data_IF_492846128360
#
_entry.id   IF_492846128360
#
_cell.length_a   1.000
_cell.length_b   1.000
_cell.length_c   1.000
_cell.angle_alpha   90.00
_cell.angle_beta   90.00
_cell.angle_gamma   90.00
#
_symmetry.space_group_name_H-M   'P 1'
#
loop_
_entity.id
_entity.type
_entity.pdbx_description
1 polymer ?
#
# COMPACT_ATOMS: atom_id res chain seq x y z
N UNK A 1 7.74 -5.77 -5.97
CA UNK A 1 8.40 -4.49 -5.19
C UNK A 1 8.55 -4.79 -3.99
N UNK A 2 9.60 -5.56 -3.23
CA UNK A 2 9.96 -5.63 -1.73
C UNK A 2 9.41 -4.74 -0.95
N UNK A 3 8.36 -4.44 0.27
CA UNK A 3 7.84 -3.13 0.53
C UNK A 3 8.94 -2.33 1.67
N UNK A 4 10.02 -3.09 1.71
CA UNK A 4 11.24 -3.14 2.75
C UNK A 4 12.05 -2.25 2.10
N UNK A 5 12.06 -2.16 0.74
CA UNK A 5 13.19 -2.00 -0.22
C UNK A 5 13.18 -0.27 -0.50
N UNK A 6 13.53 0.74 -0.46
CA UNK A 6 13.28 1.94 -1.02
C UNK A 6 13.27 1.78 -2.64
N UNK A 7 13.78 3.41 -3.60
CA UNK A 7 13.65 3.12 -4.49
C UNK A 7 14.97 2.47 -5.33
N UNK A 8 14.63 2.06 -6.73
CA UNK A 8 16.02 1.96 -7.16
C UNK A 8 17.64 1.91 -6.99
N UNK A 9 17.57 3.24 -6.51
CA UNK A 9 18.99 3.84 -6.09
C UNK A 9 19.49 3.45 -5.16
N UNK A 10 18.49 3.07 -3.58
CA UNK A 10 18.64 2.44 -2.83
C UNK A 10 19.20 1.09 -2.75
N UNK A 11 18.12 0.43 -3.41
CA UNK A 11 18.40 -1.40 -4.03
C UNK A 11 19.48 -1.26 -4.59
N UNK A 12 20.05 -0.70 -5.75
CA UNK A 12 21.13 -0.54 -6.12
C UNK A 12 22.82 -0.17 -5.25
N UNK A 13 22.47 0.44 -4.23
CA UNK A 13 23.24 0.99 -3.00
C UNK A 13 23.35 0.00 -1.87
N UNK A 14 22.57 -0.97 -1.85
CA UNK A 14 22.76 -2.25 -0.88
C UNK A 14 23.43 -3.31 -1.39
N UNK A 15 23.36 -3.45 -3.08
CA UNK A 15 23.97 -4.61 -3.72
C UNK A 15 25.26 -4.59 -3.60
N UNK A 16 25.53 -3.11 -3.54
CA UNK A 16 27.12 -3.30 -3.93
C UNK A 16 27.95 -2.54 -2.07
N UNK A 17 29.18 -2.14 -2.08
CA UNK A 17 30.07 -2.13 -1.16
C UNK A 17 30.19 -0.91 -0.15
N UNK A 18 28.34 -0.46 -0.31
CA UNK A 18 27.86 0.62 0.06
C UNK A 18 29.28 1.31 0.94
N UNK A 19 29.62 1.88 0.17
CA UNK A 19 30.42 3.40 0.87
C UNK A 19 30.19 4.43 1.24
N UNK A 20 30.67 5.55 2.58
CA UNK A 20 30.03 6.23 2.71
C UNK A 20 31.75 7.16 3.26
N UNK A 21 31.79 8.72 2.73
CA UNK A 21 32.77 9.43 2.92
C UNK A 21 32.57 9.56 4.59
N UNK A 22 33.98 9.21 4.97
CA UNK A 22 34.35 8.66 6.31
C UNK A 22 35.60 9.20 7.05
N UNK A 23 35.68 9.71 8.24
CA UNK A 23 37.06 10.52 8.56
C UNK A 23 37.22 9.83 9.92
N UNK A 24 38.62 10.23 10.23
CA UNK A 24 39.17 9.88 12.22
C UNK A 24 38.96 10.93 12.58
N UNK A 25 38.02 10.61 14.05
CA UNK A 25 37.82 11.39 14.62
C UNK A 25 38.67 12.11 15.43
N UNK A 26 39.72 13.12 15.64
CA UNK A 26 40.50 14.20 16.62
C UNK A 26 40.52 13.70 18.02
N UNK A 27 39.63 12.96 18.41
CA UNK A 27 40.02 12.75 20.01
C UNK A 27 40.27 11.04 20.23
N UNK A 28 39.52 10.15 19.48
CA UNK A 28 39.21 8.64 19.39
C UNK A 28 39.99 7.94 18.52
N UNK A 29 40.70 8.55 17.99
CA UNK A 29 41.18 8.02 16.11
C UNK A 29 40.13 7.10 15.28
N UNK A 30 39.11 6.97 15.99
CA UNK A 30 38.03 6.10 15.31
C UNK A 30 37.67 6.45 13.97
N UNK A 31 37.10 6.11 12.75
CA UNK A 31 36.73 6.11 11.50
C UNK A 31 35.34 6.28 11.82
N UNK A 32 34.71 6.94 11.16
CA UNK A 32 33.16 6.76 11.13
C UNK A 32 32.66 7.74 9.96
N UNK A 33 31.65 7.53 9.27
CA UNK A 33 31.01 8.41 7.98
C UNK A 33 30.84 9.74 8.77
N UNK A 34 30.67 10.77 7.63
CA UNK A 34 30.21 12.18 7.90
C UNK A 34 28.95 12.32 7.38
N UNK A 35 27.71 11.77 8.39
CA UNK A 35 26.58 12.15 8.14
C UNK A 35 26.03 13.24 8.71
N UNK A 36 24.35 13.34 8.63
CA UNK A 36 23.88 14.21 9.48
C UNK A 36 23.25 13.60 10.78
N UNK A 37 22.67 12.35 10.49
CA UNK A 37 22.16 11.70 11.39
C UNK A 37 22.89 9.98 10.90
N UNK A 38 23.64 9.65 12.63
CA UNK A 38 24.30 8.45 12.71
C UNK A 38 23.17 7.52 13.40
N UNK A 39 23.34 6.20 13.56
CA UNK A 39 22.77 5.37 13.73
C UNK A 39 23.38 4.84 15.59
N UNK A 40 22.82 4.45 16.43
CA UNK A 40 23.24 4.57 17.92
C UNK A 40 24.09 3.47 17.83
N UNK A 41 25.24 3.83 18.37
CA UNK A 41 26.27 2.87 18.66
C UNK A 41 26.39 2.28 19.59
N UNK A 42 26.58 0.61 19.31
CA UNK A 42 26.37 -0.81 19.99
C UNK A 42 26.59 -0.68 21.50
N UNK A 43 28.41 0.09 21.22
CA UNK A 43 29.37 -0.69 22.46
C UNK A 43 29.31 0.73 23.25
N UNK A 44 28.59 2.28 22.91
CA UNK A 44 28.90 3.50 23.52
C UNK A 44 27.60 3.50 24.01
N UNK A 45 26.31 3.59 23.43
CA UNK A 45 25.48 4.24 23.58
C UNK A 45 24.65 5.25 22.88
N UNK A 46 25.93 5.74 22.55
CA UNK A 46 26.01 6.78 21.80
C UNK A 46 25.08 7.37 20.44
N UNK A 47 24.75 8.36 20.34
CA UNK A 47 23.71 9.00 18.71
C UNK A 47 25.10 9.88 18.28
N UNK A 48 25.26 9.56 16.92
CA UNK A 48 26.27 10.33 16.63
C UNK A 48 25.60 11.16 15.50
N UNK A 49 26.81 11.97 14.61
CA UNK A 49 26.15 13.29 13.61
C UNK A 49 25.38 14.27 14.21
N UNK A 50 25.23 15.07 13.34
CA UNK A 50 24.62 16.91 13.47
C UNK A 50 23.95 16.93 15.26
N UNK A 51 24.19 17.55 16.12
CA UNK A 51 22.97 17.40 17.07
C UNK A 51 23.14 18.82 17.87
N UNK A 52 22.34 19.34 18.61
CA UNK A 52 21.66 20.39 19.08
C UNK A 52 20.87 20.02 20.51
N UNK A 53 21.13 21.69 21.20
CA UNK A 53 20.45 21.91 22.15
C UNK A 53 19.18 21.18 22.56
N UNK A 54 19.15 20.21 23.41
CA UNK A 54 17.56 19.21 23.36
C UNK A 54 16.61 20.52 23.90
N UNK A 55 16.71 21.99 24.41
CA UNK A 55 15.69 23.00 25.16
C UNK A 55 15.65 23.61 23.57
N UNK A 56 16.32 23.42 22.54
CA UNK A 56 15.46 24.13 20.78
C UNK A 56 14.29 23.44 20.63
N UNK A 57 14.03 21.91 21.30
CA UNK A 57 12.62 21.49 21.34
C UNK A 57 11.45 22.10 22.19
N UNK A 58 10.04 23.02 21.67
CA UNK A 58 9.54 23.77 22.10
C UNK A 58 8.05 22.87 22.59
N UNK A 59 7.54 22.95 23.53
CA UNK A 59 6.10 22.18 24.01
C UNK A 59 4.84 21.82 23.01
N UNK A 60 4.98 22.43 22.36
CA UNK A 60 4.14 22.19 20.67
C UNK A 60 4.81 21.36 19.66
N UNK A 61 5.82 20.59 20.12
CA UNK A 61 6.74 19.75 19.12
C UNK A 61 7.30 20.23 18.13
N UNK A 62 7.25 21.77 18.17
CA UNK A 62 8.04 22.48 16.84
C UNK A 62 9.68 23.03 17.42
N UNK A 63 10.91 23.40 16.38
CA UNK A 63 11.84 23.74 16.80
C UNK A 63 11.94 24.78 17.08
N UNK A 64 12.32 25.53 17.96
CA UNK A 64 13.04 26.43 17.91
C UNK A 64 14.04 26.82 16.89
N UNK A 65 14.42 27.39 15.41
CA UNK A 65 15.36 27.04 14.71
C UNK A 65 16.38 27.70 15.08
N UNK A 66 16.64 29.19 15.16
CA UNK A 66 17.71 30.14 15.60
C UNK A 66 18.23 29.54 16.82
N UNK A 67 17.80 28.84 17.87
CA UNK A 67 18.68 27.92 19.35
C UNK A 67 19.05 27.01 18.75
N UNK A 68 18.47 26.16 17.48
CA UNK A 68 19.02 24.32 16.88
C UNK A 68 20.20 25.28 16.46
N UNK A 69 20.22 26.04 15.15
CA UNK A 69 21.60 26.72 14.46
C UNK A 69 22.28 26.88 15.08
N UNK A 70 22.06 27.75 16.56
CA UNK A 70 23.29 28.33 16.62
C UNK A 70 24.00 26.91 18.03
N UNK A 71 23.21 26.04 18.36
CA UNK A 71 24.04 25.49 19.25
C UNK A 71 24.34 24.05 18.24
N UNK A 72 24.24 23.99 16.87
CA UNK A 72 24.34 22.90 16.02
C UNK A 72 25.82 22.12 16.53
N UNK A 73 26.56 21.39 16.43
CA UNK A 73 27.70 20.73 16.22
C UNK A 73 27.65 19.16 15.74
N UNK A 74 28.85 18.58 15.46
CA UNK A 74 28.95 17.14 14.75
C UNK A 74 29.33 16.77 15.94
N UNK A 75 28.69 15.49 16.39
CA UNK A 75 29.18 14.08 17.96
C UNK A 75 29.56 13.01 17.02
N UNK A 76 30.68 12.91 17.62
CA UNK A 76 31.47 11.31 17.38
C UNK A 76 30.64 10.12 17.47
N UNK A 77 30.34 9.17 17.23
CA UNK A 77 29.43 8.13 18.04
C UNK A 77 30.42 7.23 18.79
N UNK A 78 31.79 7.22 18.77
CA UNK A 78 32.32 6.51 19.39
C UNK A 78 32.62 7.09 20.61
N UNK A 79 33.26 8.54 20.79
CA UNK A 79 33.64 9.01 22.47
C UNK A 79 32.69 10.14 22.92
N UNK A 80 32.12 10.26 21.87
CA UNK A 80 30.89 11.78 22.33
C UNK A 80 31.53 13.55 21.81
N UNK A 81 33.16 13.78 21.30
CA UNK A 81 33.34 14.29 21.29
C UNK A 81 32.90 15.13 19.87
N UNK A 82 32.86 16.60 20.44
CA UNK A 82 31.88 17.19 19.47
C UNK A 82 32.78 18.26 18.48
N UNK A 83 32.57 18.24 17.45
CA UNK A 83 33.18 19.36 16.56
C UNK A 83 32.44 20.65 16.02
N UNK A 84 32.64 21.76 16.13
CA UNK A 84 31.76 23.41 15.92
C UNK A 84 31.81 23.49 14.34
N UNK A 85 30.76 23.80 13.50
CA UNK A 85 30.33 23.63 12.47
C UNK A 85 31.31 25.56 12.17
N UNK A 86 32.55 25.09 11.71
CA UNK A 86 33.42 25.86 11.26
C UNK A 86 34.42 25.33 9.71
N UNK A 87 34.64 26.62 9.01
CA UNK A 87 35.30 26.02 7.52
C UNK A 87 36.49 24.84 8.38
N UNK A 88 36.97 25.38 9.29
CA UNK A 88 38.25 24.39 9.55
C UNK A 88 37.47 23.05 9.39
N UNK A 89 36.92 22.70 9.96
CA UNK A 89 36.63 21.42 10.34
C UNK A 89 35.81 21.02 9.29
N UNK A 90 34.86 21.29 8.38
CA UNK A 90 34.28 20.70 6.97
C UNK A 90 35.65 20.48 5.74
N UNK A 91 37.04 21.65 5.99
CA UNK A 91 38.30 21.73 5.30
C UNK A 91 38.83 20.00 5.88
N UNK A 92 39.13 19.97 7.62
CA UNK A 92 39.43 18.85 7.47
C UNK A 92 38.76 17.62 7.03
N UNK A 93 37.49 17.47 7.43
CA UNK A 93 37.03 16.52 6.53
C UNK A 93 36.98 15.94 5.37
N UNK A 94 36.96 17.27 4.40
CA UNK A 94 37.14 17.16 3.06
C UNK A 94 38.70 16.27 2.63
N UNK A 95 39.72 16.91 3.58
CA UNK A 95 41.31 16.62 3.00
C UNK A 95 41.52 15.24 4.04
N UNK A 96 41.09 14.45 4.93
CA UNK A 96 41.12 13.52 5.42
C UNK A 96 40.21 12.29 5.19
N UNK A 97 39.25 12.53 4.89
CA UNK A 97 38.21 11.92 4.43
C UNK A 97 38.35 11.09 3.29
N UNK A 98 37.58 9.52 3.67
CA UNK A 98 37.79 8.44 2.59
C UNK A 98 36.84 7.61 2.42
N UNK A 99 36.38 7.23 1.20
CA UNK A 99 35.23 6.08 1.06
C UNK A 99 35.52 4.93 2.10
N UNK A 100 34.66 4.57 3.07
CA UNK A 100 35.01 3.23 3.80
C UNK A 100 34.18 2.33 3.18
N UNK A 101 34.08 1.50 2.84
CA UNK A 101 32.61 -0.01 2.53
C UNK A 101 31.84 -0.46 4.05
N UNK A 102 31.14 -0.23 4.11
CA UNK A 102 29.92 -0.62 4.81
C UNK A 102 29.55 -1.97 5.25
N UNK A 103 29.50 -2.67 3.56
CA UNK A 103 29.38 -4.12 3.45
C UNK A 103 30.80 -4.53 2.55
N UNK A 104 31.27 -4.76 3.52
CA UNK A 104 32.29 -6.00 3.26
C UNK A 104 32.01 -7.39 2.18
N UNK A 105 31.07 -7.91 2.61
CA UNK A 105 30.77 -8.91 1.48
C UNK A 105 30.26 -8.94 0.55
N UNK A 106 30.47 -7.69 -0.45
CA UNK A 106 29.76 -7.14 -1.70
C UNK A 106 30.40 -8.26 -2.33
N UNK A 107 30.38 -8.33 -3.51
CA UNK A 107 30.58 -8.43 -4.74
C UNK A 107 31.99 -7.50 -4.92
N UNK A 108 33.06 -7.51 -5.19
CA UNK A 108 34.14 -6.46 -5.50
C UNK A 108 33.83 -5.28 -6.95
N UNK A 109 33.28 -5.85 -7.66
CA UNK A 109 33.13 -5.22 -9.30
C UNK A 109 31.66 -4.58 -8.89
N UNK A 110 30.92 -4.34 -7.59
CA UNK A 110 29.82 -3.11 -7.61
C UNK A 110 30.06 -2.81 -6.62
N UNK A 111 30.81 -1.63 -6.89
CA UNK A 111 30.82 -0.58 -5.91
C UNK A 111 29.69 0.29 -5.68
N UNK A 112 29.41 0.73 -4.52
CA UNK A 112 28.32 1.92 -4.44
C UNK A 112 28.95 3.02 -3.42
N UNK A 113 28.20 4.47 -3.44
CA UNK A 113 28.95 5.59 -3.32
C UNK A 113 27.79 6.46 -2.39
N UNK A 114 27.65 6.52 -1.51
CA UNK A 114 27.11 7.93 -0.76
C UNK A 114 28.02 9.08 -0.59
N UNK A 115 27.44 10.19 -0.50
CA UNK A 115 28.15 11.06 -0.26
C UNK A 115 26.87 12.23 -0.14
N UNK A 116 26.77 12.61 1.56
CA UNK A 116 25.60 13.69 2.31
C UNK A 116 26.63 15.13 1.99
N UNK A 117 24.90 15.87 2.03
CA UNK A 117 25.68 17.57 1.77
C UNK A 117 26.21 18.10 2.92
N UNK A 118 26.18 17.02 3.94
CA UNK A 118 27.00 17.78 5.19
C UNK A 118 28.49 18.13 4.91
N UNK A 119 29.34 16.68 4.23
CA UNK A 119 30.65 16.82 3.83
C UNK A 119 30.97 18.07 2.59
N UNK A 120 30.05 19.20 2.11
CA UNK A 120 30.00 20.29 1.74
C UNK A 120 29.42 21.44 1.99
N UNK A 121 28.35 21.30 2.72
CA UNK A 121 27.33 22.42 3.31
C UNK A 121 27.59 22.71 4.63
N UNK A 122 27.57 23.86 5.47
CA UNK A 122 27.79 24.25 6.47
C UNK A 122 26.68 23.65 7.54
N UNK A 123 26.77 22.97 8.74
CA UNK A 123 26.02 22.63 9.65
C UNK A 123 24.43 23.70 9.82
N UNK A 124 24.81 24.68 9.94
CA UNK A 124 23.42 25.51 10.35
C UNK A 124 22.02 25.64 9.70
N UNK A 125 23.02 25.09 7.75
CA UNK A 125 22.35 25.65 7.04
C UNK A 125 21.20 24.13 6.57
N UNK A 126 22.11 22.84 7.01
CA UNK A 126 21.02 21.73 6.63
C UNK A 126 20.47 21.80 8.48
N UNK A 127 20.41 21.97 9.39
CA UNK A 127 20.20 21.98 10.65
C UNK A 127 18.93 23.44 10.43
N UNK A 128 18.82 24.42 10.02
CA UNK A 128 17.68 25.52 9.70
C UNK A 128 16.73 24.46 8.81
N UNK A 129 17.56 24.25 7.79
CA UNK A 129 16.27 23.32 6.38
C UNK A 129 15.38 21.59 7.03
N UNK A 130 16.11 21.45 8.31
CA UNK A 130 15.62 19.95 9.07
C UNK A 130 14.26 20.73 9.54
N UNK A 131 14.81 21.50 10.90
CA UNK A 131 13.77 22.58 11.54
C UNK A 131 12.85 22.50 10.75
N UNK A 132 13.06 23.88 9.51
CA UNK A 132 12.46 24.36 9.17
C UNK A 132 11.12 23.34 8.45
N UNK A 133 11.46 22.12 8.04
CA UNK A 133 10.78 20.90 7.43
C UNK A 133 10.04 20.29 8.44
N UNK A 134 10.75 19.79 9.54
CA UNK A 134 10.04 19.19 11.00
C UNK A 134 9.05 19.97 11.63
N UNK A 135 9.02 21.39 11.28
CA UNK A 135 7.75 22.50 11.69
C UNK A 135 6.99 22.40 11.06
N UNK A 136 7.35 22.39 9.62
CA UNK A 136 6.77 22.10 8.47
C UNK A 136 5.26 21.17 8.98
N UNK A 137 5.72 19.99 8.75
CA UNK A 137 4.88 18.87 9.11
C UNK A 137 4.46 18.70 10.22
N UNK A 138 5.15 19.38 11.62
CA UNK A 138 4.06 18.82 12.49
C UNK A 138 3.05 20.01 12.79
N UNK A 139 2.43 21.27 11.72
CA UNK A 139 1.68 22.27 11.59
C UNK A 139 0.80 21.69 10.47
N UNK A 140 1.10 21.17 9.38
CA UNK A 140 0.36 20.96 8.60
C UNK A 140 0.00 19.22 7.83
N UNK A 141 0.64 18.55 8.51
CA UNK A 141 1.13 17.31 8.25
C UNK A 141 1.69 16.92 6.41
N UNK A 142 2.04 17.73 5.86
CA UNK A 142 2.90 17.39 4.89
C UNK A 142 4.28 17.04 4.92
N UNK A 143 4.88 15.68 4.44
CA UNK A 143 5.84 15.49 5.14
C UNK A 143 6.56 15.67 3.59
N UNK A 144 6.51 16.41 2.54
CA UNK A 144 7.02 16.71 1.54
C UNK A 144 8.72 17.04 1.72
N UNK A 145 8.42 18.03 2.65
CA UNK A 145 10.45 18.84 3.23
C UNK A 145 10.95 18.17 3.42
N UNK A 146 10.38 17.51 3.88
CA UNK A 146 10.85 15.65 4.78
C UNK A 146 11.78 15.19 4.11
N UNK A 147 10.77 14.86 3.11
CA UNK A 147 11.26 13.85 2.30
C UNK A 147 12.43 13.72 1.14
N UNK A 148 12.35 15.85 0.87
CA UNK A 148 13.04 16.26 0.10
C UNK A 148 14.63 16.25 1.18
N UNK A 149 14.37 16.71 2.13
CA UNK A 149 15.62 16.66 2.53
C UNK A 149 16.44 15.44 3.08
N UNK A 150 16.20 14.57 3.40
CA UNK A 150 15.86 12.96 3.44
C UNK A 150 16.73 12.40 2.10
N UNK A 151 15.87 12.75 1.23
CA UNK A 151 16.81 12.48 -0.29
C UNK A 151 18.00 13.04 -1.26
N UNK A 152 17.51 14.33 -0.86
CA UNK A 152 18.69 15.36 -1.23
C UNK A 152 19.35 15.72 -0.56
N UNK A 153 19.83 15.77 0.86
CA UNK A 153 20.97 16.19 2.09
C UNK A 153 21.25 15.24 2.66
N UNK A 154 20.30 14.02 3.11
CA UNK A 154 21.26 12.57 3.48
C UNK A 154 21.56 11.52 2.09
N UNK A 155 21.21 11.68 0.94
CA UNK A 155 21.09 11.28 0.17
C UNK A 155 21.02 9.62 0.71
N UNK A 156 19.93 9.72 1.14
CA UNK A 156 18.88 8.53 1.64
C UNK A 156 17.31 8.05 1.30
N UNK A 157 17.05 6.93 0.75
CA UNK A 157 15.85 6.77 0.99
C UNK A 157 14.72 7.22 2.04
N UNK A 158 14.21 8.20 1.31
CA UNK A 158 12.63 7.92 2.51
C UNK A 158 11.95 6.88 2.69
N UNK A 159 11.75 6.24 3.87
CA UNK A 159 11.54 5.13 4.02
C UNK A 159 10.20 5.42 4.84
N UNK A 160 9.16 5.44 4.37
CA UNK A 160 7.89 5.70 5.19
C UNK A 160 7.62 4.29 6.23
N UNK A 161 8.17 4.25 7.37
CA UNK A 161 7.61 3.49 8.44
C UNK A 161 5.95 2.98 8.19
N UNK A 162 6.19 1.62 6.92
CA UNK A 162 4.50 1.78 6.81
C UNK A 162 3.83 1.06 8.15
N UNK A 163 2.63 1.99 8.59
CA UNK A 163 1.91 1.50 9.59
C UNK A 163 1.40 0.02 8.38
N UNK A 164 1.35 -1.37 8.71
CA UNK A 164 1.21 -2.26 8.15
C UNK A 164 -0.61 -2.85 8.53
N UNK A 165 -1.44 -2.51 8.50
CA UNK A 165 -2.97 -3.05 9.30
C UNK A 165 -3.22 -4.43 8.20
N UNK A 166 -2.65 -5.23 8.91
CA UNK A 166 -3.31 -6.69 8.15
C UNK A 166 -4.42 -7.06 8.97
N UNK A 167 -5.48 -6.72 8.20
CA UNK A 167 -7.11 -6.96 8.21
C UNK A 167 -7.11 -8.62 8.56
N UNK A 168 -6.24 -9.12 7.43
CA UNK A 168 -6.60 -10.84 7.82
C UNK A 168 -5.86 -11.41 8.31
N UNK A 169 -5.66 -11.52 9.78
CA UNK A 169 -4.64 -11.64 10.19
C UNK A 169 -4.26 -13.47 10.36
N UNK A 170 -5.59 -14.27 10.91
CA UNK A 170 -5.46 -15.30 10.86
C UNK A 170 -6.67 -15.99 10.19
N UNK A 171 -6.75 -17.45 9.98
CA UNK A 171 -7.79 -17.77 8.89
C UNK A 171 -9.16 -18.13 9.78
N UNK A 172 -8.61 -18.37 11.05
CA UNK A 172 -9.27 -18.79 12.12
C UNK A 172 -10.29 -17.40 12.81
N UNK A 173 -10.16 -16.64 12.36
CA UNK A 173 -10.46 -15.21 12.73
C UNK A 173 -11.89 -15.48 11.79
N UNK A 174 -11.86 -15.79 10.66
CA UNK A 174 -13.23 -15.77 9.93
C UNK A 174 -14.57 -17.00 10.13
N UNK A 175 -15.62 -16.39 10.10
CA UNK A 175 -16.78 -17.27 10.25
C UNK A 175 -17.47 -18.19 9.76
N UNK A 176 -16.88 -19.43 10.00
CA UNK A 176 -16.88 -20.76 8.96
C UNK A 176 -18.31 -20.83 9.04
N UNK A 177 -18.90 -21.19 7.88
CA UNK A 177 -20.61 -21.14 8.60
C UNK A 177 -20.91 -22.55 8.48
N UNK A 178 -21.84 -23.35 8.89
CA UNK A 178 -22.18 -25.06 8.99
C UNK A 178 -22.82 -25.49 7.96
N UNK A 179 -22.17 -24.92 6.46
CA UNK A 179 -22.93 -25.19 5.05
C UNK A 179 -22.00 -25.73 4.60
N UNK A 180 -22.22 -26.58 3.56
CA UNK A 180 -20.83 -27.27 2.12
C UNK A 180 -20.91 -25.91 1.42
N UNK A 181 -20.07 -25.52 0.30
CA UNK A 181 -19.77 -25.54 -0.73
C UNK A 181 -21.25 -26.06 -2.28
N UNK A 182 -21.49 -24.88 -2.56
CA UNK A 182 -22.52 -24.50 -3.32
C UNK A 182 -24.45 -25.09 -2.65
N UNK A 183 -24.18 -25.47 -1.13
CA UNK A 183 -25.74 -25.62 -0.91
C UNK A 183 -26.34 -24.18 -0.90
N UNK A 184 -27.62 -24.67 -1.40
CA UNK A 184 -28.65 -23.50 -1.35
C UNK A 184 -29.21 -22.98 0.00
N UNK A 185 -29.29 -21.54 -0.16
CA UNK A 185 -29.79 -20.84 1.46
C UNK A 185 -31.07 -20.68 1.03
N UNK A 186 -32.38 -20.99 2.14
CA UNK A 186 -33.27 -20.08 2.31
C UNK A 186 -33.54 -18.22 2.44
N UNK A 187 -34.26 -17.90 1.58
CA UNK A 187 -34.10 -16.16 1.14
C UNK A 187 -33.38 -15.73 0.51
N UNK A 188 -32.23 -16.91 -0.27
CA UNK A 188 -31.45 -16.24 -1.42
C UNK A 188 -32.36 -15.41 -2.55
N UNK A 189 -31.58 -14.35 -2.43
CA UNK A 189 -32.63 -13.17 -3.35
C UNK A 189 -31.69 -13.33 -4.80
N UNK A 190 -30.32 -13.45 -4.94
CA UNK A 190 -29.64 -13.06 -6.02
C UNK A 190 -27.86 -14.20 -5.76
N UNK A 191 -27.39 -14.45 -7.09
CA UNK A 191 -26.00 -14.94 -7.47
C UNK A 191 -25.79 -14.12 -8.27
N UNK A 192 -24.29 -13.40 -7.92
CA UNK A 192 -22.97 -12.93 -8.63
C UNK A 192 -22.11 -14.48 -8.84
N UNK A 193 -21.33 -14.43 -10.24
CA UNK A 193 -20.23 -14.80 -10.62
C UNK A 193 -19.23 -13.76 -10.82
N UNK A 194 -17.89 -13.45 -10.11
CA UNK A 194 -17.07 -12.51 -10.40
C UNK A 194 -15.62 -13.75 -11.02
N UNK A 195 -15.33 -13.25 -12.36
CA UNK A 195 -13.86 -13.79 -12.92
C UNK A 195 -12.58 -12.76 -13.10
N UNK A 196 -11.90 -12.77 -12.42
CA UNK A 196 -10.60 -12.92 -12.86
C UNK A 196 -9.66 -13.45 -13.96
N UNK A 197 -9.29 -12.68 -14.72
CA UNK A 197 -8.94 -12.90 -15.95
C UNK A 197 -7.29 -13.00 -15.60
N UNK A 198 -6.29 -14.15 -15.88
CA UNK A 198 -4.61 -14.56 -15.96
C UNK A 198 -4.56 -14.79 -17.69
N UNK A 199 -3.45 -14.63 -17.53
CA UNK A 199 -3.25 -15.19 -19.49
C UNK A 199 -3.40 -16.10 -19.58
N UNK A 200 -3.78 -17.63 -18.88
CA UNK A 200 -4.25 -18.75 -19.33
C UNK A 200 -5.06 -19.62 -18.66
N UNK A 201 -5.25 -18.77 -17.63
CA UNK A 201 -6.49 -19.47 -16.61
C UNK A 201 -7.31 -17.90 -16.24
N UNK A 202 -8.46 -18.38 -15.36
CA UNK A 202 -9.07 -17.90 -14.49
C UNK A 202 -9.18 -18.25 -12.96
N UNK A 203 -9.59 -17.25 -12.38
CA UNK A 203 -10.14 -17.30 -11.34
C UNK A 203 -11.24 -16.97 -10.75
N UNK A 204 -12.53 -17.69 -10.27
CA UNK A 204 -14.02 -17.43 -10.24
C UNK A 204 -14.25 -17.98 -9.13
N UNK A 205 -15.17 -16.58 -8.08
CA UNK A 205 -15.96 -16.94 -7.23
C UNK A 205 -17.72 -16.73 -7.61
N UNK A 206 -18.25 -17.47 -7.06
CA UNK A 206 -19.86 -17.50 -6.82
C UNK A 206 -20.03 -17.20 -5.24
N UNK A 207 -21.57 -16.49 -5.49
CA UNK A 207 -21.62 -16.18 -4.18
C UNK A 207 -23.05 -15.89 -4.23
N UNK A 208 -23.35 -15.96 -3.08
CA UNK A 208 -25.18 -15.86 -3.45
C UNK A 208 -25.56 -14.91 -2.24
N UNK A 209 -26.50 -13.74 -2.10
CA UNK A 209 -26.91 -13.18 -1.17
C UNK A 209 -28.46 -13.16 -1.67
N UNK A 210 -28.79 -12.80 0.45
CA UNK A 210 -29.72 -12.66 0.90
C UNK A 210 -30.10 -11.26 1.82
N UNK A 211 -31.07 -11.13 1.28
CA UNK A 211 -31.44 -9.59 2.37
C UNK A 211 -32.44 -9.79 3.24
N UNK A 212 -33.31 -10.47 3.53
CA UNK A 212 -34.40 -10.95 4.56
C UNK A 212 -33.81 -10.50 6.09
N UNK A 213 -32.65 -10.63 6.61
CA UNK A 213 -32.29 -10.62 7.80
C UNK A 213 -31.22 -9.54 7.94
N UNK A 214 -31.32 -8.65 6.83
CA UNK A 214 -29.66 -7.85 6.45
C UNK A 214 -29.09 -8.53 5.66
N UNK A 215 -28.25 -7.63 4.72
CA UNK A 215 -27.43 -8.07 4.00
C UNK A 215 -26.33 -9.18 4.61
N UNK A 216 -26.75 -10.63 3.36
CA UNK A 216 -25.82 -11.44 4.25
C UNK A 216 -25.13 -12.48 2.48
N UNK A 217 -24.08 -12.39 2.83
CA UNK A 217 -23.45 -13.57 1.61
C UNK A 217 -22.85 -14.70 2.10
N UNK A 218 -23.35 -15.53 0.98
CA UNK A 218 -22.17 -17.40 0.70
C UNK A 218 -21.79 -17.41 -0.13
N UNK A 219 -20.51 -17.56 0.03
CA UNK A 219 -19.48 -18.47 -0.86
C UNK A 219 -20.29 -19.78 -1.53
N UNK A 220 -20.49 -20.14 -2.99
CA UNK A 220 -21.06 -21.02 -3.30
C UNK A 220 -19.69 -22.00 -4.32
N UNK A 221 -19.07 -21.18 -4.61
CA UNK A 221 -17.77 -21.50 -5.09
C UNK A 221 -16.60 -20.84 -5.26
N UNK A 222 -15.42 -21.23 -5.10
CA UNK A 222 -13.98 -20.47 -5.04
C UNK A 222 -13.40 -21.31 -6.10
N UNK A 223 -12.36 -21.16 -7.03
CA UNK A 223 -11.37 -21.94 -8.01
C UNK A 223 -10.52 -21.38 -9.43
N UNK A 224 -10.08 -21.95 -9.53
CA UNK A 224 -9.54 -22.02 -11.03
C UNK A 224 -10.03 -22.64 -12.03
N UNK A 225 -10.04 -22.14 -13.66
CA UNK A 225 -10.76 -22.43 -14.46
C UNK A 225 -10.13 -22.17 -15.71
N UNK A 226 -9.71 -23.13 -16.61
CA UNK A 226 -8.73 -23.38 -17.81
C UNK A 226 -9.43 -22.76 -19.11
N UNK A 227 -10.68 -23.02 -19.49
CA UNK A 227 -11.83 -22.61 -20.39
C UNK A 227 -12.49 -21.98 -20.53
N UNK A 228 -12.94 -21.35 -21.48
CA UNK A 228 -14.46 -20.33 -21.38
C UNK A 228 -15.80 -20.96 -21.34
N UNK A 229 -15.28 -22.55 -21.85
CA UNK A 229 -16.39 -23.77 -22.19
C UNK A 229 -16.44 -23.87 -20.32
N UNK A 230 -15.44 -24.31 -19.79
CA UNK A 230 -15.89 -24.41 -18.46
C UNK A 230 -16.12 -23.14 -17.36
N UNK A 231 -15.82 -22.07 -17.59
CA UNK A 231 -16.58 -20.82 -17.33
C UNK A 231 -18.13 -20.75 -17.17
N UNK A 232 -18.86 -21.19 -18.40
CA UNK A 232 -19.62 -21.35 -18.91
C UNK A 232 -20.69 -22.25 -18.18
N UNK A 233 -19.96 -23.68 -18.33
CA UNK A 233 -20.55 -24.57 -17.42
C UNK A 233 -21.00 -24.37 -16.19
N UNK A 234 -19.68 -23.79 -15.47
CA UNK A 234 -19.96 -23.18 -13.90
C UNK A 234 -20.93 -22.11 -13.74
N UNK A 235 -21.24 -21.11 -14.21
CA UNK A 235 -22.32 -20.19 -14.41
C UNK A 235 -23.44 -21.30 -14.58
N UNK A 236 -24.00 -21.91 -15.43
CA UNK A 236 -25.01 -22.34 -15.32
C UNK A 236 -25.09 -23.44 -14.69
N UNK A 237 -24.39 -24.25 -14.22
CA UNK A 237 -24.61 -25.22 -12.95
C UNK A 237 -24.62 -24.28 -11.26
N UNK A 238 -24.15 -23.55 -11.65
CA UNK A 238 -24.95 -22.43 -10.02
C UNK A 238 -25.98 -21.87 -10.32
N UNK A 239 -26.40 -21.79 -11.27
CA UNK A 239 -27.34 -20.96 -12.36
C UNK A 239 -27.40 -19.10 -12.11
N UNK A 240 -26.21 -19.03 -12.47
CA UNK A 240 -25.95 -17.17 -12.63
C UNK A 240 -26.76 -16.79 -13.39
N UNK A 241 -27.69 -15.78 -13.42
CA UNK A 241 -28.14 -15.34 -15.06
C UNK A 241 -26.52 -14.06 -15.18
N UNK A 242 -26.87 -14.23 -16.26
CA UNK A 242 -25.92 -13.55 -17.80
C UNK A 242 -25.20 -11.81 -16.95
N UNK A 243 -26.68 -11.46 -17.11
CA UNK A 243 -25.92 -10.36 -16.41
C UNK A 243 -25.95 -10.12 -14.71
N UNK A 244 -25.56 -10.90 -14.05
CA UNK A 244 -24.73 -11.26 -12.91
C UNK A 244 -23.78 -11.67 -12.84
N UNK A 245 -22.98 -12.15 -14.31
CA UNK A 245 -21.65 -12.11 -14.66
C UNK A 245 -20.44 -11.24 -14.11
N UNK A 246 -19.71 -11.01 -13.74
CA UNK A 246 -18.80 -9.65 -14.07
C UNK A 246 -17.39 -10.55 -13.79
N UNK A 247 -17.01 -9.73 -15.33
CA UNK A 247 -15.00 -10.09 -15.22
C UNK A 247 -14.58 -8.87 -15.48
N UNK A 248 -13.06 -9.01 -14.47
CA UNK A 248 -12.22 -7.79 -14.55
C UNK A 248 -12.02 -7.76 -15.56
N UNK A 249 -11.58 -6.73 -16.52
CA UNK A 249 -11.53 -5.72 -17.61
C UNK A 249 -9.91 -4.99 -17.55
N UNK A 250 -9.62 -5.23 -16.34
CA UNK A 250 -8.01 -4.58 -15.97
C UNK A 250 -7.04 -5.24 -17.04
N UNK A 251 -7.03 -6.18 -17.23
CA UNK A 251 -6.15 -7.56 -18.11
C UNK A 251 -6.59 -7.62 -19.34
N UNK A 252 -5.89 -7.71 -20.39
CA UNK A 252 -6.78 -8.16 -22.30
C UNK A 252 -8.63 -7.50 -21.91
N UNK A 253 -8.57 -6.27 -22.13
CA UNK A 253 -10.10 -5.50 -22.02
C UNK A 253 -10.23 -6.28 -23.57
N UNK A 254 -9.95 -6.15 -24.42
CA UNK A 254 -10.70 -6.70 -25.59
C UNK A 254 -10.59 -8.82 -25.53
N UNK A 255 -10.24 -9.42 -25.18
CA UNK A 255 -10.73 -10.56 -24.51
C UNK A 255 -11.72 -10.37 -23.97
N UNK A 256 -12.10 -9.87 -23.09
CA UNK A 256 -12.83 -9.45 -21.84
C UNK A 256 -14.77 -9.19 -22.72
N UNK A 257 -13.79 -7.98 -23.20
CA UNK A 257 -15.43 -7.72 -24.36
C UNK A 257 -15.50 -8.94 -24.96
N UNK A 258 -14.75 -9.24 -25.70
CA UNK A 258 -15.28 -10.59 -26.39
C UNK A 258 -15.92 -11.41 -25.48
N UNK A 259 -15.46 -12.01 -24.24
CA UNK A 259 -16.74 -13.08 -23.79
C UNK A 259 -18.11 -12.02 -22.74
N UNK A 260 -18.26 -10.75 -22.67
CA UNK A 260 -19.17 -10.33 -22.39
C UNK A 260 -19.97 -10.01 -23.56
N UNK A 261 -19.52 -9.76 -24.46
CA UNK A 261 -20.04 -9.87 -26.09
C UNK A 261 -21.28 -11.25 -25.97
N UNK A 262 -20.01 -12.33 -26.25
CA UNK A 262 -20.40 -13.44 -26.48
C UNK A 262 -21.55 -14.45 -25.26
N UNK A 263 -21.66 -13.28 -23.85
CA UNK A 263 -21.88 -14.44 -22.98
C UNK A 263 -23.27 -13.49 -22.29
N UNK A 264 -22.71 -12.21 -22.55
CA UNK A 264 -23.97 -11.31 -21.98
C UNK A 264 -23.74 -10.74 -20.45
N UNK A 265 -22.10 -10.89 -20.39
CA UNK A 265 -21.74 -10.01 -19.34
C UNK A 265 -21.67 -8.75 -19.07
N UNK A 266 -21.10 -8.89 -17.80
CA UNK A 266 -20.61 -7.07 -17.55
C UNK A 266 -19.06 -7.31 -17.21
N UNK A 267 -17.91 -6.07 -18.20
CA UNK A 267 -17.03 -6.19 -17.90
C UNK A 267 -16.67 -4.80 -16.61
N UNK A 268 -15.59 -4.91 -15.64
CA UNK A 268 -15.58 -4.02 -14.07
C UNK A 268 -14.27 -3.76 -14.60
N UNK A 269 -14.14 -2.43 -14.47
CA UNK A 269 -12.22 -1.89 -14.52
C UNK A 269 -11.96 -1.29 -13.27
N UNK A 270 -11.32 -1.74 -12.32
CA UNK A 270 -10.92 -1.25 -11.18
C UNK A 270 -9.95 -0.43 -11.02
N UNK A 271 -10.14 0.74 -10.09
CA UNK A 271 -9.08 1.77 -9.46
C UNK A 271 -8.83 1.69 -8.28
N UNK A 272 -8.08 2.10 -7.58
CA UNK A 272 -7.31 1.92 -6.05
C UNK A 272 -8.50 3.22 -5.71
N UNK A 273 -8.36 4.40 -5.74
CA UNK A 273 -8.92 4.91 -4.78
C UNK A 273 -10.11 6.05 -5.87
N UNK A 274 -11.47 5.38 -6.38
CA UNK A 274 -12.01 6.75 -7.24
C UNK A 274 -13.39 7.03 -6.94
N UNK A 275 -14.00 8.11 -7.13
CA UNK A 275 -15.60 8.22 -6.64
C UNK A 275 -16.35 8.77 -7.94
N UNK A 276 -17.42 8.25 -8.17
CA UNK A 276 -18.21 8.81 -9.23
C UNK A 276 -19.41 9.55 -8.92
N UNK A 277 -19.64 11.27 -9.31
CA UNK A 277 -20.82 11.96 -8.94
C UNK A 277 -21.93 11.24 -9.82
N UNK A 278 -23.35 11.10 -9.01
CA UNK A 278 -24.21 10.23 -9.53
C UNK A 278 -25.58 10.92 -9.02
N UNK A 279 -26.53 11.03 -9.74
CA UNK A 279 -27.56 11.45 -8.65
C UNK A 279 -28.42 9.52 -7.78
N UNK A 280 -28.57 10.07 -6.59
CA UNK A 280 -29.32 8.97 -5.69
C UNK A 280 -30.55 9.07 -6.01
N UNK A 281 -31.33 7.84 -6.29
CA UNK A 281 -32.52 7.35 -6.53
C UNK A 281 -33.55 7.92 -5.78
N UNK A 282 -32.80 7.63 -4.35
CA UNK A 282 -33.57 7.45 -3.00
C UNK A 282 -33.50 9.24 -2.56
N UNK A 283 -32.89 9.57 -2.54
CA UNK A 283 -32.91 10.74 -2.16
C UNK A 283 -32.68 12.73 -3.16
N UNK A 284 -32.73 11.91 -4.08
CA UNK A 284 -32.71 13.12 -5.46
C UNK A 284 -31.58 14.04 -5.51
N UNK A 285 -30.64 13.55 -4.46
CA UNK A 285 -29.72 14.53 -4.49
C UNK A 285 -27.74 13.59 -5.21
N UNK A 286 -27.28 14.99 -5.09
CA UNK A 286 -26.18 14.16 -6.54
C UNK A 286 -24.83 13.95 -5.28
N UNK A 287 -24.54 12.38 -5.33
CA UNK A 287 -23.69 11.92 -4.24
C UNK A 287 -22.77 11.27 -5.07
N UNK A 288 -21.42 11.26 -4.42
CA UNK A 288 -20.05 10.38 -4.42
C UNK A 288 -20.28 8.71 -4.01
N UNK A 289 -20.48 8.12 -5.50
CA UNK A 289 -20.09 6.36 -5.39
C UNK A 289 -19.14 5.71 -5.72
N UNK A 290 -18.89 4.82 -5.19
CA UNK A 290 -17.54 4.09 -5.68
C UNK A 290 -17.53 3.01 -6.72
N UNK A 291 -18.89 2.72 -7.72
CA UNK A 291 -18.65 2.87 -8.63
C UNK A 291 -19.61 3.86 -9.95
N UNK A 292 -19.41 3.77 -10.93
CA UNK A 292 -19.57 4.29 -12.19
C UNK A 292 -21.35 4.06 -12.68
N UNK A 293 -21.86 4.96 -13.41
CA UNK A 293 -23.49 4.37 -13.93
C UNK A 293 -22.39 3.64 -14.81
N UNK A 294 -23.50 2.64 -16.07
CA UNK A 294 -22.71 1.79 -16.59
C UNK A 294 -21.92 2.15 -17.70
N UNK A 295 -21.22 1.60 -18.25
CA UNK A 295 -20.43 2.45 -19.73
C UNK A 295 -20.53 1.20 -20.87
N UNK A 296 -19.99 1.87 -22.01
CA UNK A 296 -20.27 1.89 -23.08
C UNK A 296 -19.68 0.97 -24.37
N UNK A 297 -18.78 -0.13 -24.04
CA UNK A 297 -17.47 -0.17 -24.73
C UNK A 297 -18.08 -0.99 -26.66
N UNK A 298 -17.49 -0.23 -27.47
CA UNK A 298 -18.21 -1.25 -28.85
C UNK A 298 -17.14 -2.04 -29.16
N UNK A 299 -18.00 -3.38 -29.24
CA UNK A 299 -16.69 -4.24 -29.57
C UNK A 299 -17.79 -5.32 -30.90
N UNK A 300 -17.08 -5.19 -31.76
CA UNK A 300 -17.53 -5.37 -33.29
C UNK A 300 -18.89 -4.83 -33.45
N UNK A 301 -19.09 -3.65 -33.22
CA UNK A 301 -20.59 -3.26 -33.73
C UNK A 301 -21.71 -3.60 -32.75
N UNK A 302 -21.59 -4.24 -31.30
CA UNK A 302 -22.42 -3.87 -30.63
C UNK A 302 -21.73 -3.62 -29.51
N UNK A 303 -22.58 -3.15 -28.18
CA UNK A 303 -22.35 -3.07 -27.08
C UNK A 303 -22.04 -3.85 -25.90
N UNK A 304 -21.06 -3.29 -25.60
CA UNK A 304 -20.47 -3.87 -24.50
C UNK A 304 -20.75 -3.21 -22.95
N UNK A 305 -21.50 -3.69 -22.06
CA UNK A 305 -21.93 -2.78 -20.72
C UNK A 305 -20.40 -3.39 -20.19
N UNK A 306 -19.97 -2.20 -18.89
CA UNK A 306 -18.91 -2.08 -18.52
C UNK A 306 -18.80 -1.32 -17.43
N UNK A 307 -18.69 -1.30 -15.93
CA UNK A 307 -18.63 -0.53 -14.61
C UNK A 307 -17.10 -0.23 -14.28
N UNK A 308 -16.83 1.14 -14.05
CA UNK A 308 -15.94 1.49 -13.35
C UNK A 308 -15.81 1.79 -12.15
N UNK A 309 -15.00 0.99 -10.80
CA UNK A 309 -15.06 0.91 -9.57
C UNK A 309 -13.88 1.24 -8.91
N UNK A 310 -13.93 0.98 -7.53
CA UNK A 310 -13.04 1.24 -6.69
C UNK A 310 -12.77 0.42 -5.84
N UNK A 311 -11.93 -0.37 -6.19
CA UNK A 311 -11.22 -1.36 -6.03
C UNK A 311 -10.51 -1.45 -4.08
N UNK A 312 -10.39 -0.14 -3.63
CA UNK A 312 -10.03 -0.15 -2.30
C UNK A 312 -11.47 0.05 -1.49
N UNK A 313 -12.29 0.59 -2.26
CA UNK A 313 -13.17 0.91 -1.31
C UNK A 313 -14.38 -0.19 -0.99
N UNK A 314 -14.05 -1.77 -1.95
CA UNK A 314 -15.32 -2.61 -1.43
C UNK A 314 -13.85 -3.55 -1.06
N UNK A 315 -12.48 -3.63 -0.75
CA UNK A 315 -11.99 -4.22 -0.13
C UNK A 315 -11.88 -3.79 0.99
N UNK A 316 -12.24 -2.78 1.56
CA UNK A 316 -12.28 -2.11 3.12
C UNK A 316 -13.65 -2.59 3.11
N UNK A 317 -14.94 -2.42 2.23
CA UNK A 317 -15.86 -3.24 2.78
C UNK A 317 -16.25 -4.56 3.13
N UNK A 318 -15.45 -5.08 2.72
CA UNK A 318 -14.93 -7.31 2.66
C UNK A 318 -14.47 -6.91 3.90
N UNK A 319 -12.94 -5.85 4.11
CA UNK A 319 -12.26 -6.61 5.59
C UNK A 319 -13.07 -6.09 6.59
N UNK A 320 -14.08 -5.39 6.77
CA UNK A 320 -15.46 -4.88 7.93
C UNK A 320 -16.22 -5.51 7.93
N UNK A 321 -16.57 -6.69 6.55
CA UNK A 321 -17.88 -7.36 6.85
C UNK A 321 -16.86 -9.06 7.31
N UNK A 322 -15.58 -9.05 7.12
CA UNK A 322 -14.79 -10.61 7.60
C UNK A 322 -14.46 -10.18 9.28
N UNK A 323 -14.44 -9.26 9.31
CA UNK A 323 -14.38 -8.96 11.11
C UNK A 323 -15.41 -8.71 11.65
N UNK A 324 -16.37 -9.23 11.04
CA UNK A 324 -18.22 -9.00 11.81
C UNK A 324 -18.81 -7.65 11.97
N UNK A 325 -17.91 -6.47 11.04
CA UNK A 325 -18.30 -5.02 11.67
C UNK A 325 -18.92 -4.82 10.68
N UNK A 326 -20.02 -4.17 11.21
CA UNK A 326 -21.19 -3.53 10.47
C UNK A 326 -22.47 -4.26 10.18
N UNK A 327 -23.35 -4.18 9.41
CA UNK A 327 -24.49 -5.18 9.27
C UNK A 327 -24.74 -6.24 8.22
N UNK A 328 -23.39 -6.11 7.10
CA UNK A 328 -23.14 -7.44 6.00
C UNK A 328 -22.58 -8.68 6.99
N UNK A 329 -23.22 -9.73 6.81
CA UNK A 329 -22.40 -10.83 7.14
C UNK A 329 -22.15 -11.27 5.87
N UNK A 330 -20.46 -12.01 6.47
CA UNK A 330 -19.17 -12.54 5.14
C UNK A 330 -19.90 -14.12 5.47
N UNK A 331 -20.14 -14.85 4.82
CA UNK A 331 -20.08 -16.09 5.33
C UNK A 331 -19.86 -17.11 4.04
N UNK A 332 -18.30 -18.04 4.73
CA UNK A 332 -17.44 -18.87 4.16
C UNK A 332 -18.21 -20.35 4.55
N UNK A 333 -18.23 -21.39 3.85
CA UNK A 333 -18.51 -22.64 3.72
C UNK A 333 -17.62 -23.62 4.52
N UNK A 334 -18.16 -24.53 5.56
CA UNK A 334 -17.03 -25.51 5.82
C UNK A 334 -15.79 -25.82 5.64
N UNK A 335 -16.25 -25.98 4.58
CA UNK A 335 -15.19 -26.78 3.42
C UNK A 335 -14.77 -25.76 2.30
N UNK A 336 -14.31 -24.46 2.72
CA UNK A 336 -13.93 -23.27 2.04
C UNK A 336 -12.57 -23.93 1.44
N UNK A 337 -12.47 -23.32 -0.25
CA UNK A 337 -10.81 -23.62 -0.48
C UNK A 337 -9.78 -23.00 0.10
N UNK A 338 -8.66 -23.64 0.85
CA UNK A 338 -7.69 -23.51 1.39
C UNK A 338 -7.20 -21.95 0.54
N UNK A 339 -6.93 -22.01 -0.82
CA UNK A 339 -6.34 -21.11 -1.56
C UNK A 339 -7.01 -20.09 -1.31
N UNK A 340 -8.77 -19.55 -1.19
CA UNK A 340 -9.69 -18.54 -0.96
C UNK A 340 -8.71 -17.78 -0.03
N UNK A 341 -8.53 -18.29 1.40
CA UNK A 341 -8.07 -18.00 2.58
C UNK A 341 -6.58 -17.09 2.32
N UNK A 342 -5.51 -17.74 1.12
CA UNK A 342 -4.51 -17.43 1.09
C UNK A 342 -4.71 -16.69 0.33
N UNK A 343 -5.46 -16.31 -0.83
CA UNK A 343 -5.66 -15.22 -1.70
C UNK A 343 -5.69 -14.10 -1.00
N UNK A 344 -6.88 -13.96 0.09
CA UNK A 344 -7.37 -13.10 1.04
C UNK A 344 -6.18 -12.10 1.74
N UNK A 345 -5.08 -12.49 1.98
CA UNK A 345 -3.77 -12.30 2.31
C UNK A 345 -2.67 -12.10 1.78
N UNK A 346 -3.32 -11.81 0.30
CA UNK A 346 -2.11 -11.05 -0.89
C UNK A 346 -2.06 -9.74 -0.60
N UNK A 347 -2.72 -8.89 0.00
CA UNK A 347 -2.93 -7.40 0.30
C UNK A 347 -2.95 -6.91 1.57
N UNK A 348 -2.48 -6.03 1.66
CA UNK A 348 -2.64 -5.44 3.04
C UNK A 348 -2.79 -3.99 3.19
N UNK A 349 -3.53 -3.54 4.00
CA UNK A 349 -3.71 -1.97 3.79
C UNK A 349 -2.45 -1.44 4.57
N UNK A 350 -2.08 -0.02 3.90
CA UNK A 350 -0.70 0.63 4.27
C UNK A 350 -0.84 1.94 3.95
N UNK A 351 -0.66 2.42 5.56
CA UNK A 351 -0.37 3.98 4.94
C UNK A 351 0.73 4.35 4.34
N UNK A 352 0.24 4.95 2.94
CA UNK A 352 1.79 5.55 2.18
C UNK A 352 2.11 7.03 2.26
N UNK A 353 1.28 7.81 3.12
CA UNK A 353 1.46 8.86 3.62
C UNK A 353 0.25 9.42 4.42
N UNK A 354 0.55 9.83 5.53
CA UNK A 354 -0.40 10.30 6.86
C UNK A 354 -1.67 10.31 6.59
N UNK A 355 -2.57 9.66 6.95
CA UNK A 355 -4.32 9.84 6.73
C UNK A 355 -4.34 8.81 5.42
N UNK A 356 -3.58 8.52 3.99
CA UNK A 356 -3.68 8.17 3.31
C UNK A 356 -3.71 6.50 3.26
N UNK A 357 -4.09 6.11 2.98
CA UNK A 357 -4.05 4.32 2.99
C UNK A 357 -4.56 3.86 1.73
N UNK A 358 -3.83 3.08 1.44
CA UNK A 358 -4.16 2.00 0.03
C UNK A 358 -3.94 0.44 0.50
N UNK A 359 -4.24 -0.30 -0.26
CA UNK A 359 -4.31 -1.91 -0.18
C UNK A 359 -3.32 -1.98 -1.60
N UNK A 360 -2.45 -2.62 -1.14
CA UNK A 360 -0.69 -3.38 -1.66
C UNK A 360 -0.51 -4.66 -1.24
N UNK A 361 0.11 -5.26 -2.41
CA UNK A 361 0.46 -6.42 -2.26
C UNK A 361 1.55 -6.73 -1.33
N UNK A 362 1.30 -7.64 -0.47
CA UNK A 362 2.29 -8.03 0.69
C UNK A 362 3.78 -8.38 0.28
N UNK A 363 3.55 -9.13 -0.78
CA UNK A 363 4.76 -9.17 -1.67
C UNK A 363 4.90 -9.10 -2.96
N UNK A 364 5.80 -9.57 -3.51
CA UNK A 364 5.75 -9.01 -4.98
C UNK A 364 5.24 -10.59 -5.62
N UNK A 365 3.78 -10.34 -6.65
CA UNK A 365 3.39 -11.45 -7.14
C UNK A 365 1.88 -12.37 -5.78
N UNK A 366 1.96 -11.62 -4.77
CA UNK A 366 1.16 -12.52 -3.93
C UNK A 366 -0.18 -12.83 -5.05
N UNK A 367 -0.33 -13.96 -4.35
CA UNK A 367 -1.90 -14.17 -5.25
C UNK A 367 -3.00 -13.77 -4.35
N UNK A 368 -4.00 -12.42 -4.96
CA UNK A 368 -4.74 -11.61 -4.48
C UNK A 368 -6.28 -11.85 -5.24
N UNK A 369 -6.24 -13.02 -6.13
CA UNK A 369 -7.48 -13.05 -6.68
C UNK A 369 -8.68 -13.38 -6.36
N UNK A 370 -8.84 -13.57 -5.20
CA UNK A 370 -9.64 -14.31 -4.54
C UNK A 370 -10.59 -12.58 -3.61
N UNK A 371 -9.26 -12.02 -2.93
CA UNK A 371 -9.76 -10.53 -2.56
C UNK A 371 -10.50 -9.61 -3.47
N UNK A 372 -10.04 -10.35 -4.93
CA UNK A 372 -10.73 -8.90 -5.79
C UNK A 372 -11.55 -9.39 -6.02
N UNK A 373 -11.64 -10.87 -6.69
CA UNK A 373 -13.24 -11.13 -6.59
C UNK A 373 -14.29 -10.94 -5.90
N UNK A 374 -13.91 -11.26 -4.32
CA UNK A 374 -14.90 -10.84 -3.19
C UNK A 374 -15.42 -9.26 -3.75
N UNK A 375 -14.14 -8.50 -3.74
CA UNK A 375 -14.67 -7.51 -3.78
C UNK A 375 -15.51 -6.83 -5.04
N UNK A 376 -15.39 -7.59 -6.32
CA UNK A 376 -16.08 -7.65 -7.56
C UNK A 376 -17.67 -7.51 -7.27
N UNK A 377 -17.56 -8.75 -6.13
CA UNK A 377 -19.56 -9.30 -5.95
C UNK A 377 -19.87 -8.30 -4.97
N UNK A 378 -19.11 -7.67 -4.32
CA UNK A 378 -19.94 -6.35 -3.47
C UNK A 378 -20.05 -5.57 -4.43
N UNK A 379 -19.30 -5.38 -4.96
CA UNK A 379 -19.60 -3.89 -6.05
C UNK A 379 -20.66 -4.00 -6.75
N UNK A 380 -20.86 -5.41 -7.06
CA UNK A 380 -22.46 -5.97 -7.79
C UNK A 380 -23.16 -5.63 -7.30
N UNK A 381 -23.38 -6.57 -5.88
CA UNK A 381 -24.10 -6.42 -4.94
C UNK A 381 -24.89 -4.86 -4.60
N UNK A 382 -23.91 -4.27 -4.79
CA UNK A 382 -24.17 -2.77 -4.64
C UNK A 382 -25.43 -1.90 -5.52
N UNK A 383 -24.35 -2.35 -6.85
CA UNK A 383 -25.24 -2.10 -8.70
C UNK A 383 -26.34 -2.12 -8.53
N UNK A 384 -26.45 -3.57 -7.75
CA UNK A 384 -28.19 -4.02 -8.06
C UNK A 384 -28.78 -3.63 -6.74
N UNK A 385 -28.34 -2.70 -5.56
CA UNK A 385 -28.95 -2.57 -4.53
C UNK A 385 -29.42 -3.75 -3.57
N UNK A 386 -29.09 -4.95 -3.50
CA UNK A 386 -28.88 -5.47 -2.41
C UNK A 386 -28.13 -5.18 -1.52
N UNK A 387 -27.14 -4.39 -1.30
CA UNK A 387 -25.76 -3.82 -0.77
C UNK A 387 -26.83 -2.04 -0.48
N UNK A 388 -27.14 -1.79 0.35
CA UNK A 388 -27.06 0.17 0.55
C UNK A 388 -25.76 0.36 0.54
N UNK A 389 -26.03 1.43 -0.21
CA UNK A 389 -24.49 2.25 -0.07
C UNK A 389 -24.84 3.24 0.36
N UNK A 390 -24.07 3.55 1.63
CA UNK A 390 -24.45 4.94 2.52
C UNK A 390 -22.87 5.75 2.41
N UNK A 391 -23.55 6.75 1.79
CA UNK A 391 -22.71 7.99 1.35
C UNK A 391 -21.53 8.40 2.87
N UNK A 392 -20.52 8.70 2.55
CA UNK A 392 -19.59 8.97 3.83
C UNK A 392 -20.62 10.18 5.10
N UNK A 393 -20.49 10.27 5.60
CA UNK A 393 -21.30 11.59 6.40
C UNK A 393 -20.06 12.61 6.54
N UNK A 394 -20.40 13.49 5.71
CA UNK A 394 -19.05 14.77 5.52
C UNK A 394 -18.99 15.34 7.00
#
# INVERSE_FOLDING_TARGET
MDLETGNVEDTSFRQGTQQEWSTECPACHKVHPIAFALDKNEETGLRGGVVWDAAARRDDETWDVARAVESCRFRCPHCGHESPDTDTTRTGWKRAGRFVPLNEAAPAEIQSFRVESLVSRPMRLLVEEFCEADNHFVRQGDDKMKIEFKTKREARPWIVEKKVVNLFVQASDYTVAQFSNGEAIDGEVIRFMAVDRQQDHWWVEIGAFSSATGPTYRQLYFGRVETRDQLRQLQHRYKVQDACVAQDRGYRPADVDRDCADFGWRGMRGYARKTWTMRDEASDKLINFPFSEPRVSDYRGGDVFYYDWSGDYFKDLLANALEAKGDLKWLLPKDVNPLYLEHLKGESKVEIRTGIWEWREVKSNAPNHGLDTSAMLLCMATIANVIRYAAPKE
#
